data_IF_214407360593
#
_entry.id   IF_214407360593
#
_cell.length_a   1.000
_cell.length_b   1.000
_cell.length_c   1.000
_cell.angle_alpha   90.00
_cell.angle_beta   90.00
_cell.angle_gamma   90.00
#
_symmetry.space_group_name_H-M   'P 1'
#
loop_
_entity.id
_entity.type
_entity.pdbx_description
1 polymer ?
#
# COMPACT_ATOMS: atom_id res chain seq x y z
N UNK A 1 9.62 12.98 8.82
CA UNK A 1 9.03 13.33 7.76
C UNK A 1 8.25 12.91 6.94
N UNK A 2 6.89 13.72 6.24
CA UNK A 2 5.75 13.44 5.76
C UNK A 2 6.69 13.18 3.97
N UNK A 3 6.14 12.26 3.09
CA UNK A 3 6.77 12.08 2.06
C UNK A 3 5.54 12.11 1.34
N UNK A 4 5.75 12.60 -0.08
CA UNK A 4 4.72 12.62 -1.21
C UNK A 4 5.53 11.07 -2.08
N UNK A 5 4.22 10.56 -1.98
CA UNK A 5 4.63 9.34 -3.00
C UNK A 5 3.85 9.55 -4.24
N UNK A 6 4.21 9.62 -5.20
CA UNK A 6 3.18 10.11 -6.45
C UNK A 6 3.37 8.36 -6.69
N UNK A 7 1.86 7.42 -7.61
CA UNK A 7 1.65 6.44 -8.08
C UNK A 7 0.65 6.76 -8.85
N UNK A 8 0.59 5.45 -10.19
CA UNK A 8 -0.33 5.35 -11.44
C UNK A 8 -1.67 5.23 -10.44
N UNK A 9 -3.18 5.34 -10.80
CA UNK A 9 -4.39 5.26 -10.10
C UNK A 9 -4.78 3.61 -9.68
N UNK A 10 -4.46 2.93 -10.81
CA UNK A 10 -4.63 1.51 -10.80
C UNK A 10 -3.46 0.89 -9.39
N UNK A 11 -2.23 1.53 -9.81
CA UNK A 11 -1.48 1.14 -8.75
C UNK A 11 -1.52 1.17 -6.88
N UNK A 12 -2.48 2.39 -6.82
CA UNK A 12 -3.07 2.92 -5.66
C UNK A 12 -4.03 2.18 -5.63
N UNK A 13 -5.01 2.11 -6.58
CA UNK A 13 -6.26 0.68 -6.21
C UNK A 13 -6.14 -0.58 -5.75
N UNK A 14 -5.28 -1.44 -6.34
CA UNK A 14 -4.17 -2.34 -5.70
C UNK A 14 -3.67 -2.20 -4.94
N UNK A 15 -3.08 -1.12 -4.29
CA UNK A 15 -2.68 -1.11 -2.48
C UNK A 15 -3.73 -0.95 -1.97
N UNK A 16 -4.45 -0.40 -2.15
CA UNK A 16 -5.70 -0.33 -0.97
C UNK A 16 -6.67 -1.94 -1.03
N UNK A 17 -6.70 -2.11 -1.91
CA UNK A 17 -7.46 -3.29 -2.12
C UNK A 17 -6.45 -4.43 -1.28
N UNK A 18 -4.97 -4.27 -1.28
CA UNK A 18 -4.17 -5.19 -0.32
C UNK A 18 -4.42 -4.88 0.97
N UNK A 19 -4.19 -3.71 1.09
CA UNK A 19 -4.62 -3.02 2.90
C UNK A 19 -5.78 -4.07 3.08
N UNK A 20 -6.47 -3.72 1.86
CA UNK A 20 -8.48 -3.71 2.72
C UNK A 20 -8.23 -5.30 3.20
N UNK A 21 -7.74 -6.04 2.29
CA UNK A 21 -7.97 -7.84 2.24
C UNK A 21 -6.73 -7.92 3.43
N UNK A 22 -5.60 -7.30 4.20
CA UNK A 22 -4.81 -7.32 5.47
C UNK A 22 -5.51 -6.90 6.46
N UNK A 23 -6.29 -6.13 6.45
CA UNK A 23 -6.84 -5.32 7.39
C UNK A 23 -8.22 -6.71 7.84
N UNK A 24 -8.94 -7.31 6.70
CA UNK A 24 -10.39 -8.23 6.84
C UNK A 24 -9.55 -9.51 7.84
N UNK A 25 -8.34 -10.17 7.09
CA UNK A 25 -7.61 -10.80 7.74
C UNK A 25 -6.66 -10.05 9.57
N UNK A 26 -6.54 -9.34 9.94
CA UNK A 26 -6.25 -8.67 11.09
C UNK A 26 -7.63 -8.89 11.99
N UNK A 27 -9.07 -8.04 11.36
CA UNK A 27 -9.98 -8.54 12.03
C UNK A 27 -10.24 -9.83 13.00
N UNK A 28 -10.19 -10.73 11.90
CA UNK A 28 -10.10 -12.05 12.07
C UNK A 28 -9.39 -12.86 13.44
N UNK A 29 -8.11 -11.88 13.54
CA UNK A 29 -7.10 -12.52 14.07
C UNK A 29 -7.45 -12.57 16.08
N UNK A 30 -8.10 -13.17 16.48
CA UNK A 30 -8.86 -13.69 17.74
C UNK A 30 -7.63 -12.72 18.82
N UNK A 31 -6.74 -12.20 19.02
CA UNK A 31 -6.80 -11.50 20.56
C UNK A 31 -5.31 -10.17 20.22
N UNK A 32 -4.10 -10.59 19.32
CA UNK A 32 -3.37 -9.49 19.35
C UNK A 32 -2.96 -8.89 18.42
N UNK A 33 -3.39 -8.23 17.77
CA UNK A 33 -3.63 -7.48 16.17
C UNK A 33 -5.05 -6.32 15.90
N UNK A 34 -5.98 -5.74 17.39
CA UNK A 34 -6.67 -4.84 17.31
C UNK A 34 -5.45 -3.49 16.45
N UNK A 35 -4.50 -3.43 17.45
CA UNK A 35 -3.48 -2.13 16.86
C UNK A 35 -3.18 -2.64 15.43
N UNK A 36 -2.53 -3.71 14.80
CA UNK A 36 -2.45 -4.01 13.31
C UNK A 36 -3.66 -3.46 12.96
N UNK A 37 -4.89 -4.18 13.13
CA UNK A 37 -5.86 -3.69 12.57
C UNK A 37 -6.56 -2.25 12.32
N UNK A 38 -6.15 -1.09 13.37
CA UNK A 38 -6.70 -0.17 13.70
C UNK A 38 -5.29 0.51 12.73
N UNK A 39 -4.15 0.19 12.75
CA UNK A 39 -3.06 0.95 11.92
C UNK A 39 -3.43 0.67 10.37
N UNK A 40 -3.88 -0.55 10.00
CA UNK A 40 -4.16 -0.34 8.69
C UNK A 40 -5.45 -0.16 8.16
N UNK A 41 -6.24 -0.24 9.13
CA UNK A 41 -7.65 1.00 8.67
C UNK A 41 -7.29 1.83 8.66
N UNK A 42 -6.50 2.75 9.74
CA UNK A 42 -5.87 4.11 9.57
C UNK A 42 -5.80 4.37 8.43
N UNK A 43 -4.38 3.71 8.17
CA UNK A 43 -3.63 3.77 6.74
C UNK A 43 -3.98 4.41 5.34
N UNK A 44 -5.51 3.03 5.53
CA UNK A 44 -5.76 3.05 4.29
C UNK A 44 -7.01 4.16 4.38
N UNK A 45 -7.93 4.70 5.28
CA UNK A 45 -8.68 5.29 5.29
C UNK A 45 -7.56 6.88 4.97
N UNK A 46 -6.98 7.14 5.53
CA UNK A 46 -5.83 8.44 4.80
C UNK A 46 -5.29 8.19 3.40
N UNK A 47 -4.84 7.08 2.66
CA UNK A 47 -4.93 6.99 1.63
C UNK A 47 -6.19 7.00 0.83
N UNK A 48 -7.82 7.00 0.82
CA UNK A 48 -8.93 6.82 -0.15
C UNK A 48 -9.15 8.03 0.25
N UNK A 49 -8.94 8.90 1.48
CA UNK A 49 -9.42 10.17 1.51
C UNK A 49 -8.33 11.00 0.85
N UNK A 50 -7.07 10.99 0.65
CA UNK A 50 -6.35 11.97 -0.49
C UNK A 50 -6.51 11.43 -1.51
N UNK A 51 -6.79 10.54 -2.01
CA UNK A 51 -7.37 10.07 -3.44
C UNK A 51 -8.83 10.41 -4.00
N UNK A 52 -9.83 10.14 -3.25
CA UNK A 52 -10.87 10.44 -3.23
C UNK A 52 -10.94 12.10 -3.52
N UNK A 53 -10.00 13.04 -3.23
CA UNK A 53 -10.04 14.59 -3.07
C UNK A 53 -9.56 14.71 -4.79
N UNK A 54 -8.46 13.65 -5.37
CA UNK A 54 -7.77 14.03 -6.35
C UNK A 54 -8.38 13.09 -7.74
N UNK A 55 -9.20 11.99 -7.49
CA UNK A 55 -10.17 11.60 -8.63
C UNK A 55 -11.36 12.56 -9.34
N UNK A 56 -11.10 13.69 -8.71
CA UNK A 56 -12.23 14.59 -9.36
C UNK A 56 -11.23 15.70 -10.17
N UNK A 57 -10.02 15.44 -10.30
CA UNK A 57 -8.78 15.55 -11.10
C UNK A 57 -8.70 15.46 -12.59
N UNK A 58 -9.45 13.76 -12.54
CA UNK A 58 -9.18 12.78 -14.11
C UNK A 58 -7.55 12.53 -13.95
N UNK A 59 -6.64 12.66 -12.73
CA UNK A 59 -5.22 12.25 -13.46
C UNK A 59 -4.69 10.95 -13.11
N UNK A 60 -4.37 10.86 -13.97
CA UNK A 60 -3.49 9.10 -14.25
C UNK A 60 -2.56 8.70 -12.63
N UNK A 61 -1.57 10.08 -12.54
CA UNK A 61 -0.82 9.81 -11.27
C UNK A 61 -0.93 10.93 -10.37
N UNK A 62 -1.66 10.04 -9.43
CA UNK A 62 -2.43 10.55 -7.83
C UNK A 62 -1.03 10.42 -7.00
N UNK A 63 -0.65 11.64 -6.53
CA UNK A 63 0.25 11.77 -5.29
C UNK A 63 -0.35 11.82 -3.81
N UNK A 64 -0.06 11.33 -3.31
CA UNK A 64 -0.16 10.71 -1.64
C UNK A 64 0.95 11.47 -0.43
N UNK A 65 0.16 11.95 0.76
CA UNK A 65 1.17 12.27 1.70
C UNK A 65 1.51 11.00 2.53
N UNK A 66 2.46 10.26 2.79
CA UNK A 66 2.33 9.29 3.63
C UNK A 66 3.62 9.62 4.83
N UNK A 67 3.47 9.27 6.28
CA UNK A 67 4.50 9.24 7.37
C UNK A 67 5.52 8.36 6.57
N UNK A 68 6.48 8.74 7.51
CA UNK A 68 7.88 7.65 6.96
C UNK A 68 7.63 5.94 7.67
N UNK A 69 6.80 6.06 8.58
CA UNK A 69 6.58 4.86 9.35
C UNK A 69 5.34 3.92 8.66
N UNK A 70 4.29 4.11 7.77
CA UNK A 70 3.72 4.59 6.49
C UNK A 70 4.17 3.77 5.59
N UNK A 71 5.46 4.22 4.78
CA UNK A 71 6.22 4.34 3.76
C UNK A 71 6.97 2.85 4.58
N UNK A 72 7.91 2.51 5.41
CA UNK A 72 8.12 1.25 5.67
C UNK A 72 7.15 0.52 6.27
N UNK A 73 5.87 0.81 6.83
CA UNK A 73 4.84 -0.33 6.50
C UNK A 73 4.60 -0.89 5.25
N UNK A 74 4.47 -0.03 4.33
CA UNK A 74 3.61 -0.61 2.77
C UNK A 74 5.26 -1.44 2.45
N UNK A 75 6.26 -0.97 2.63
CA UNK A 75 7.57 -1.11 2.02
C UNK A 75 7.86 -2.73 2.09
N UNK A 76 7.78 -2.93 4.04
CA UNK A 76 7.54 -4.25 4.60
C UNK A 76 6.45 -5.60 3.89
N UNK A 77 5.43 -4.95 3.87
CA UNK A 77 3.93 -5.70 3.60
C UNK A 77 4.36 -6.03 2.06
N UNK A 78 4.86 -5.38 1.17
CA UNK A 78 5.12 -5.82 -0.05
C UNK A 78 6.12 -6.74 -0.35
N UNK A 79 7.33 -6.36 0.72
CA UNK A 79 8.61 -7.12 1.02
C UNK A 79 7.78 -8.57 1.38
N UNK A 80 7.34 -9.00 2.17
CA UNK A 80 6.19 -9.93 2.58
C UNK A 80 5.29 -10.95 1.63
N UNK A 81 4.88 -9.96 1.05
CA UNK A 81 3.55 -10.07 -0.20
C UNK A 81 4.26 -10.98 -1.57
N UNK A 82 6.15 -10.10 -1.66
CA UNK A 82 6.35 -10.51 -3.10
C UNK A 82 7.09 -12.63 -2.63
N UNK A 83 6.98 -12.42 -1.38
CA UNK A 83 7.61 -13.71 -0.62
C UNK A 83 6.65 -14.87 -0.68
N UNK A 84 5.29 -14.36 -0.38
CA UNK A 84 4.34 -15.66 -0.28
C UNK A 84 4.06 -15.88 -1.81
N UNK A 85 3.99 -14.84 -2.88
CA UNK A 85 3.43 -15.03 -4.54
C UNK A 85 4.95 -15.91 -4.64
N UNK A 86 6.04 -15.79 -4.54
CA UNK A 86 6.65 -16.77 -4.75
C UNK A 86 6.90 -18.59 -4.42
N UNK A 87 5.82 -18.80 -4.00
CA UNK A 87 5.72 -19.63 -3.43
C UNK A 87 3.91 -20.31 -4.26
N UNK A 88 3.71 -19.00 -5.29
CA UNK A 88 2.29 -19.97 -5.73
C UNK A 88 2.35 -18.82 -7.50
N UNK A 89 2.78 -20.36 -7.97
CA UNK A 89 3.53 -20.03 -9.61
C UNK A 89 2.98 -19.87 -10.68
N UNK A 90 1.06 -19.42 -10.38
CA UNK A 90 0.30 -19.00 -11.58
C UNK A 90 0.22 -17.20 -11.07
N UNK A 91 1.16 -17.05 -10.39
CA UNK A 91 1.04 -15.26 -10.11
C UNK A 91 2.35 -14.32 -10.48
N UNK A 92 2.24 -14.27 -11.98
CA UNK A 92 4.12 -13.61 -12.22
C UNK A 92 3.14 -12.50 -12.76
N UNK A 93 2.59 -12.22 -12.98
CA UNK A 93 1.90 -10.60 -13.44
C UNK A 93 2.10 -9.96 -11.84
N UNK A 94 1.20 -10.66 -10.99
CA UNK A 94 1.30 -9.57 -9.94
C UNK A 94 2.72 -9.45 -8.79
N UNK A 95 3.49 -10.76 -9.06
CA UNK A 95 4.91 -10.82 -8.61
C UNK A 95 6.07 -9.47 -9.30
N UNK A 96 5.61 -9.08 -10.06
CA UNK A 96 5.73 -8.20 -10.97
C UNK A 96 5.76 -7.00 -10.38
N UNK A 97 4.22 -6.70 -10.35
CA UNK A 97 3.37 -5.63 -10.07
C UNK A 97 3.82 -5.11 -8.34
N UNK A 98 3.88 -6.16 -7.53
CA UNK A 98 4.59 -5.67 -5.63
C UNK A 98 6.05 -5.83 -5.90
N UNK A 99 6.93 -5.98 -7.08
CA UNK A 99 7.98 -5.73 -7.43
C UNK A 99 8.62 -4.36 -7.58
N UNK A 100 7.49 -3.85 -8.86
CA UNK A 100 7.03 -2.72 -9.11
C UNK A 100 7.00 -1.22 -8.38
N UNK A 101 5.88 -1.62 -8.05
CA UNK A 101 5.21 -0.85 -6.53
C UNK A 101 6.18 -0.71 -5.46
N UNK A 102 6.89 -1.57 -5.09
CA UNK A 102 8.25 -1.83 -3.89
C UNK A 102 8.97 -0.90 -3.98
N UNK A 103 9.37 -0.56 -5.79
CA UNK A 103 10.79 0.08 -5.83
C UNK A 103 10.05 1.39 -6.19
N UNK A 104 8.93 1.76 -6.52
CA UNK A 104 8.22 3.17 -7.01
C UNK A 104 8.24 3.98 -5.25
N UNK A 105 7.79 3.10 -4.39
CA UNK A 105 7.61 3.55 -2.93
C UNK A 105 9.04 3.86 -2.28
N UNK A 106 9.98 3.07 -2.35
CA UNK A 106 11.48 3.55 -1.82
C UNK A 106 11.80 4.22 -2.91
N UNK A 107 11.58 4.23 -4.01
CA UNK A 107 12.51 5.60 -4.41
C UNK A 107 12.02 7.06 -4.39
N UNK A 108 10.40 6.93 -4.46
CA UNK A 108 10.00 8.19 -4.20
C UNK A 108 10.11 8.65 -2.65
N UNK A 109 10.10 7.64 -1.90
CA UNK A 109 10.41 7.85 -0.43
C UNK A 109 12.03 8.69 -0.54
N UNK A 110 13.03 7.76 -0.72
CA UNK A 110 14.41 8.32 -0.87
C UNK A 110 15.07 9.63 -1.69
N UNK A 111 13.91 9.88 -2.65
CA UNK A 111 14.05 11.43 -3.02
C UNK A 111 13.88 12.69 -1.85
N UNK A 112 13.81 13.19 -1.39
CA UNK A 112 14.63 13.94 -0.62
C UNK A 112 16.02 14.83 -0.60
#
# INVERSE_FOLDING_TARGET
MPRDIALESEEWYVLCNWLRSRENRAMYALRSRSEEWEYVYELRRSIETQLGDTEETGATLQTVTLSDASVAYLARFLRRRALFLLFKPWRDRERRDVRRLRRQLLARADGA
#
